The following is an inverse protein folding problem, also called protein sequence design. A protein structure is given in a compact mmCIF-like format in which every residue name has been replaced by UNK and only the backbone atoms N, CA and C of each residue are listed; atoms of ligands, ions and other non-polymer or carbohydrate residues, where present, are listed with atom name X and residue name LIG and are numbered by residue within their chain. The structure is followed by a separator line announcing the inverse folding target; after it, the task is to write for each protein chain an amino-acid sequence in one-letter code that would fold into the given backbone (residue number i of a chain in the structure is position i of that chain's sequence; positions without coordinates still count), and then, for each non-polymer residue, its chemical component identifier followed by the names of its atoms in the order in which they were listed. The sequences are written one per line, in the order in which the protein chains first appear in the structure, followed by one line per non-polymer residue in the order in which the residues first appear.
data_IF_024903746046
#
_entry.id   IF_024903746046
#
_cell.length_a   1.000
_cell.length_b   1.000
_cell.length_c   1.000
_cell.angle_alpha   90.00
_cell.angle_beta   90.00
_cell.angle_gamma   90.00
#
_symmetry.space_group_name_H-M   'P 1'
#
loop_
_entity.id
_entity.type
_entity.pdbx_description
1 polymer ?
#
# COMPACT_ATOMS: atom_id res chain seq x y z
N UNK A 1 45.82 -9.10 49.84
CA UNK A 1 45.24 -7.60 49.88
C UNK A 1 44.61 -7.37 48.80
N UNK A 2 43.35 -7.81 48.99
CA UNK A 2 42.07 -7.65 49.95
C UNK A 2 41.76 -5.81 49.93
N UNK A 3 40.60 -5.55 48.89
CA UNK A 3 40.10 -4.60 49.31
C UNK A 3 38.54 -4.54 48.62
N UNK A 4 37.22 -4.86 49.38
CA UNK A 4 36.34 -5.01 49.19
C UNK A 4 35.29 -4.11 48.79
N UNK A 5 34.58 -3.77 48.79
CA UNK A 5 33.36 -2.08 48.45
C UNK A 5 33.31 -1.54 47.02
N UNK A 6 32.03 -1.21 46.86
CA UNK A 6 30.62 -1.31 47.29
C UNK A 6 29.63 -0.76 45.79
N UNK A 7 29.10 -0.82 45.98
CA UNK A 7 27.46 -0.79 45.25
C UNK A 7 27.31 0.39 44.46
N UNK A 8 26.57 0.96 43.24
CA UNK A 8 25.66 1.54 43.19
C UNK A 8 24.80 0.69 41.77
N UNK A 9 23.49 0.41 42.57
CA UNK A 9 22.42 0.36 41.07
C UNK A 9 21.40 0.91 40.95
N UNK A 10 21.72 1.47 39.40
CA UNK A 10 20.45 2.08 38.79
C UNK A 10 19.67 1.27 38.42
N UNK A 11 18.84 1.08 38.72
CA UNK A 11 17.47 0.58 38.10
C UNK A 11 16.40 1.40 37.01
N UNK A 12 16.84 1.27 35.84
CA UNK A 12 16.07 2.26 35.09
C UNK A 12 14.73 1.82 35.59
N UNK A 13 13.44 1.95 35.95
CA UNK A 13 12.00 1.60 35.57
C UNK A 13 11.42 2.99 34.75
N UNK A 14 11.83 2.61 33.32
CA UNK A 14 10.66 3.04 32.33
C UNK A 14 9.48 2.42 32.44
N UNK A 15 8.65 2.91 32.97
CA UNK A 15 7.27 2.59 33.18
C UNK A 15 6.45 2.63 31.71
N UNK A 16 5.79 1.26 31.38
CA UNK A 16 4.85 1.77 30.39
C UNK A 16 3.53 2.41 30.50
N UNK A 17 3.24 3.64 29.64
CA UNK A 17 2.09 4.00 29.69
C UNK A 17 1.45 4.36 28.44
N UNK A 18 0.29 3.43 28.67
CA UNK A 18 -0.58 2.93 27.90
C UNK A 18 -1.49 4.48 27.36
N UNK A 19 -1.42 4.82 26.04
CA UNK A 19 -1.88 6.21 25.36
C UNK A 19 -3.47 6.13 25.39
N UNK A 20 -4.06 6.65 26.05
CA UNK A 20 -5.52 7.30 25.92
C UNK A 20 -5.94 7.12 24.53
N UNK A 21 -7.10 6.57 24.45
CA UNK A 21 -8.18 7.21 23.60
C UNK A 21 -8.83 7.97 23.53
N UNK A 22 -8.67 9.57 22.95
CA UNK A 22 -9.97 10.22 23.33
C UNK A 22 -10.98 10.32 22.34
N UNK A 23 -12.24 9.82 23.15
CA UNK A 23 -13.36 9.31 22.23
C UNK A 23 -13.84 11.02 22.36
N UNK A 24 -14.26 11.67 21.21
CA UNK A 24 -14.82 12.65 20.96
C UNK A 24 -16.13 12.25 19.89
N UNK A 25 -17.01 11.76 20.75
CA UNK A 25 -18.30 11.93 20.55
C UNK A 25 -19.03 13.42 20.43
N UNK A 26 -19.42 14.19 19.70
CA UNK A 26 -20.50 15.05 19.85
C UNK A 26 -21.06 15.70 18.49
N UNK A 27 -22.36 14.84 18.31
CA UNK A 27 -23.46 15.18 17.51
C UNK A 27 -24.58 14.40 18.42
N UNK A 28 -25.79 15.49 19.07
CA UNK A 28 -26.57 15.71 20.02
C UNK A 28 -27.97 15.45 18.48
N UNK A 29 -28.83 14.27 18.78
CA UNK A 29 -29.89 14.07 18.62
C UNK A 29 -30.99 14.17 19.20
N UNK A 30 -31.97 15.39 19.47
CA UNK A 30 -32.88 15.44 20.08
C UNK A 30 -34.02 14.37 20.74
N UNK A 31 -34.17 13.57 21.97
CA UNK A 31 -35.22 12.58 22.15
C UNK A 31 -36.38 13.14 22.01
N UNK A 32 -36.55 12.51 20.80
CA UNK A 32 -38.00 12.44 20.37
C UNK A 32 -38.15 11.20 21.15
N UNK A 33 -39.20 11.17 22.40
CA UNK A 33 -40.08 9.86 23.07
C UNK A 33 -41.59 10.06 22.55
N UNK A 34 -41.60 9.27 21.83
CA UNK A 34 -43.46 8.55 21.16
C UNK A 34 -43.34 7.01 21.67
N UNK A 35 -44.32 7.17 23.11
CA UNK A 35 -44.61 6.00 23.76
C UNK A 35 -46.07 5.81 22.64
N UNK A 36 -46.27 4.86 22.49
CA UNK A 36 -47.31 3.74 22.50
C UNK A 36 -47.81 2.52 22.05
N UNK A 37 -47.93 1.25 22.70
CA UNK A 37 -47.80 -0.19 22.60
C UNK A 37 -48.92 -0.49 21.11
N UNK A 38 -48.84 -1.05 20.29
CA UNK A 38 -50.04 -2.27 19.79
C UNK A 38 -49.34 -3.59 19.25
N UNK A 39 -49.26 -4.68 19.26
CA UNK A 39 -48.96 -5.74 18.44
C UNK A 39 -49.91 -6.41 17.50
N UNK A 40 -49.19 -5.73 16.46
CA UNK A 40 -50.36 -6.17 15.01
C UNK A 40 -49.35 -6.20 13.68
N UNK A 41 -49.36 -7.38 12.96
CA UNK A 41 -49.32 -7.80 11.97
C UNK A 41 -49.06 -7.06 11.01
N UNK A 42 -48.27 -6.06 10.44
CA UNK A 42 -48.35 -5.21 9.36
C UNK A 42 -47.71 -5.70 8.27
N UNK A 43 -47.92 -6.39 6.82
CA UNK A 43 -47.77 -6.47 5.92
C UNK A 43 -46.16 -5.76 5.97
N UNK A 44 -44.73 -6.34 5.39
CA UNK A 44 -43.25 -6.23 5.27
C UNK A 44 -43.88 -4.73 4.60
N UNK A 45 -43.27 -3.80 5.16
CA UNK A 45 -43.00 -2.25 4.37
C UNK A 45 -42.21 -2.43 3.29
N UNK A 46 -43.07 -2.48 2.05
CA UNK A 46 -42.30 -2.64 0.58
C UNK A 46 -40.96 -2.10 0.01
N UNK A 47 -41.03 -0.89 1.18
CA UNK A 47 -40.21 0.25 0.85
C UNK A 47 -39.08 0.31 1.96
N UNK A 48 -39.13 -0.96 2.47
CA UNK A 48 -37.75 -1.10 3.65
C UNK A 48 -36.75 -1.76 2.94
N UNK A 49 -35.54 -0.77 3.37
CA UNK A 49 -34.28 -1.28 2.91
C UNK A 49 -33.71 -2.80 2.53
N UNK A 50 -33.47 -3.69 1.62
CA UNK A 50 -33.31 -4.99 1.51
C UNK A 50 -31.60 -4.92 2.03
N UNK A 51 -31.17 -6.27 2.67
CA UNK A 51 -30.41 -6.57 2.83
C UNK A 51 -29.60 -7.20 1.67
N UNK A 52 -28.43 -6.98 0.25
CA UNK A 52 -28.22 -7.02 -0.42
C UNK A 52 -26.85 -6.54 -0.90
N UNK A 53 -25.92 -7.53 -1.68
CA UNK A 53 -24.89 -6.57 -1.92
C UNK A 53 -24.60 -6.09 -2.97
N UNK A 54 -23.97 -4.80 -2.49
CA UNK A 54 -23.76 -3.31 -3.23
C UNK A 54 -23.87 -3.72 -4.97
N UNK A 55 -25.02 -3.16 -5.63
CA UNK A 55 -25.29 -3.40 -7.16
C UNK A 55 -24.09 -2.40 -7.40
N UNK A 56 -23.75 -1.72 -7.18
CA UNK A 56 -23.06 0.02 -7.81
C UNK A 56 -21.44 -0.87 -7.39
N UNK A 57 -21.17 -1.87 -6.80
CA UNK A 57 -19.83 -1.68 -6.61
C UNK A 57 -19.21 -2.34 -8.01
N UNK A 58 -18.02 -1.27 -8.29
CA UNK A 58 -16.93 -1.31 -9.48
C UNK A 58 -16.05 -2.71 -9.65
N UNK A 59 -15.76 -3.21 -10.20
CA UNK A 59 -14.84 -4.67 -10.81
C UNK A 59 -13.41 -3.69 -10.06
N UNK A 60 -12.02 -4.78 -9.16
CA UNK A 60 -11.33 -3.84 -9.09
C UNK A 60 -10.58 -4.06 -9.95
N UNK A 61 -9.29 -2.90 -10.50
CA UNK A 61 -8.83 -2.75 -11.51
C UNK A 61 -7.38 -4.27 -10.99
N UNK A 62 -6.76 -4.68 -12.03
CA UNK A 62 -5.93 -5.37 -12.30
C UNK A 62 -4.15 -4.63 -12.42
N UNK A 63 -3.33 -4.87 -11.65
CA UNK A 63 -2.42 -4.10 -12.33
C UNK A 63 -1.82 -5.17 -13.69
N UNK A 64 -0.94 -4.25 -14.60
CA UNK A 64 -0.58 -4.73 -15.92
C UNK A 64 0.39 -6.36 -15.93
N UNK A 65 0.53 -6.92 -14.63
CA UNK A 65 2.08 -7.79 -14.39
C UNK A 65 0.59 -9.06 -14.28
N UNK A 66 -0.37 -8.89 -13.44
CA UNK A 66 -1.32 -9.23 -12.95
C UNK A 66 -2.70 -9.97 -13.83
N UNK A 67 -2.69 -8.79 -14.79
CA UNK A 67 -3.43 -8.97 -15.96
C UNK A 67 -2.87 -9.90 -17.09
N UNK A 68 -1.91 -10.10 -17.68
CA UNK A 68 -1.00 -10.55 -18.07
C UNK A 68 -0.44 -12.34 -17.52
N UNK A 69 -0.68 -12.18 -16.36
CA UNK A 69 0.00 -13.10 -15.39
C UNK A 69 1.54 -13.36 -15.81
N UNK A 70 2.46 -12.15 -15.45
CA UNK A 70 3.82 -12.59 -16.12
C UNK A 70 4.53 -12.19 -14.52
N UNK A 71 5.23 -13.14 -14.55
CA UNK A 71 6.19 -13.15 -13.55
C UNK A 71 7.72 -12.42 -13.63
N UNK A 72 8.10 -11.18 -12.67
CA UNK A 72 9.27 -10.64 -12.95
C UNK A 72 10.10 -11.49 -12.31
N UNK A 73 11.51 -11.73 -13.64
CA UNK A 73 12.84 -12.55 -13.29
C UNK A 73 13.73 -11.64 -13.63
N UNK A 74 14.83 -11.47 -12.73
CA UNK A 74 16.06 -11.21 -12.88
C UNK A 74 16.30 -11.40 -14.20
N UNK A 75 16.60 -12.54 -14.59
CA UNK A 75 17.18 -13.17 -15.96
C UNK A 75 16.98 -12.15 -17.29
N UNK A 76 15.28 -11.77 -16.79
CA UNK A 76 14.82 -11.04 -18.22
C UNK A 76 14.85 -9.55 -18.19
N UNK A 77 16.27 -9.13 -18.47
CA UNK A 77 16.61 -7.62 -18.47
C UNK A 77 15.42 -6.66 -19.47
N UNK A 78 15.15 -7.57 -20.28
CA UNK A 78 14.45 -6.55 -20.91
C UNK A 78 13.36 -5.95 -20.51
N UNK A 79 12.61 -6.90 -19.44
CA UNK A 79 10.97 -6.54 -18.95
C UNK A 79 11.25 -5.80 -17.70
N UNK A 80 12.28 -6.01 -17.00
CA UNK A 80 12.67 -5.36 -15.45
C UNK A 80 13.40 -4.14 -15.89
N UNK A 81 13.93 -3.46 -17.17
CA UNK A 81 14.16 -2.44 -17.54
C UNK A 81 13.05 -1.25 -17.81
N UNK A 82 12.03 -1.32 -17.87
CA UNK A 82 11.07 -1.19 -18.29
C UNK A 82 10.59 -0.17 -16.99
N UNK A 83 10.85 -0.80 -15.70
CA UNK A 83 10.46 0.14 -14.50
C UNK A 83 11.51 0.48 -14.26
N UNK A 84 12.42 0.96 -14.59
CA UNK A 84 13.76 2.05 -14.21
C UNK A 84 13.89 3.22 -15.31
N UNK A 85 14.37 4.26 -14.55
CA UNK A 85 14.47 5.44 -15.18
C UNK A 85 15.79 5.38 -16.23
N UNK A 86 15.22 5.64 -17.88
CA UNK A 86 16.32 6.09 -18.98
C UNK A 86 17.14 6.91 -18.69
N UNK A 87 17.53 7.78 -17.50
CA UNK A 87 18.66 8.46 -17.66
C UNK A 87 18.71 8.47 -16.36
N UNK A 88 18.19 8.18 -15.02
CA UNK A 88 18.83 8.01 -14.00
C UNK A 88 19.25 6.70 -13.14
N UNK A 89 18.84 5.22 -14.10
CA UNK A 89 18.09 4.27 -13.49
C UNK A 89 17.73 3.51 -12.12
N UNK A 90 17.09 5.17 -11.91
CA UNK A 90 16.01 4.77 -10.37
C UNK A 90 14.66 3.75 -11.04
N UNK A 91 14.78 2.72 -9.86
CA UNK A 91 13.17 2.19 -10.61
C UNK A 91 11.95 3.23 -10.03
N UNK A 92 10.58 2.87 -10.89
CA UNK A 92 9.84 3.95 -10.49
C UNK A 92 8.82 3.66 -9.10
N UNK A 93 8.69 4.36 -8.85
CA UNK A 93 7.82 4.30 -7.63
C UNK A 93 5.91 3.68 -8.08
N UNK A 94 5.59 3.17 -6.82
CA UNK A 94 4.25 2.19 -7.09
C UNK A 94 3.06 3.20 -7.75
N UNK A 95 2.90 4.90 -7.72
CA UNK A 95 2.07 6.01 -7.53
C UNK A 95 2.54 6.03 -9.43
N UNK A 96 3.69 5.53 -9.85
CA UNK A 96 3.71 5.66 -11.38
C UNK A 96 3.36 4.75 -12.25
N UNK A 97 4.02 3.54 -11.82
CA UNK A 97 3.90 2.04 -12.12
C UNK A 97 2.55 1.74 -12.32
N UNK A 98 1.60 2.37 -11.59
CA UNK A 98 0.66 1.34 -11.12
C UNK A 98 0.53 0.02 -10.36
N UNK A 99 1.48 -0.62 -10.37
CA UNK A 99 1.62 -1.94 -9.51
C UNK A 99 1.04 -2.39 -8.24
N UNK A 100 0.16 -3.26 -8.00
CA UNK A 100 -0.05 -3.90 -6.77
C UNK A 100 0.81 -4.11 -5.93
N UNK A 101 0.82 -3.82 -4.75
CA UNK A 101 2.22 -3.67 -3.99
C UNK A 101 3.07 -5.27 -4.03
N UNK A 102 2.69 -5.99 -4.15
CA UNK A 102 3.67 -7.51 -4.08
C UNK A 102 4.22 -7.97 -5.36
N UNK A 103 3.62 -7.15 -6.45
CA UNK A 103 4.54 -7.04 -7.85
C UNK A 103 5.40 -5.78 -7.70
N UNK A 104 5.08 -4.67 -6.59
CA UNK A 104 6.29 -3.55 -6.94
C UNK A 104 7.21 -4.44 -6.27
N UNK A 105 6.76 -4.98 -5.16
CA UNK A 105 8.28 -5.15 -4.27
C UNK A 105 8.85 -6.53 -4.84
N UNK A 106 8.60 -7.52 -5.47
CA UNK A 106 9.19 -8.20 -6.38
C UNK A 106 9.75 -7.59 -7.62
N UNK A 107 9.12 -6.77 -8.58
CA UNK A 107 10.33 -6.09 -9.55
C UNK A 107 11.30 -5.19 -9.12
N UNK A 108 11.35 -4.73 -7.60
CA UNK A 108 12.24 -3.81 -7.29
C UNK A 108 13.85 -5.14 -6.65
N UNK A 109 13.11 -6.19 -5.78
CA UNK A 109 13.94 -7.17 -5.69
C UNK A 109 14.83 -8.24 -6.90
N UNK A 110 13.98 -8.43 -7.60
CA UNK A 110 14.67 -8.74 -9.24
C UNK A 110 15.80 -7.41 -10.11
N UNK A 111 15.23 -6.60 -10.00
CA UNK A 111 16.35 -5.36 -10.40
C UNK A 111 17.44 -5.45 -9.36
N UNK A 112 17.17 -5.31 -8.07
CA UNK A 112 17.99 -5.21 -7.21
C UNK A 112 19.33 -6.56 -7.47
N UNK A 113 18.58 -8.01 -7.96
CA UNK A 113 19.40 -8.83 -8.20
C UNK A 113 19.68 -9.09 -9.64
N UNK A 114 19.24 -8.11 -10.43
CA UNK A 114 19.87 -8.14 -11.79
C UNK A 114 21.57 -6.89 -11.96
N UNK A 115 21.30 -6.30 -11.29
CA UNK A 115 21.86 -5.48 -10.86
C UNK A 115 23.24 -5.90 -10.35
N UNK A 116 23.27 -6.78 -9.25
CA UNK A 116 24.18 -7.20 -8.25
C UNK A 116 24.30 -8.27 -9.49
N UNK A 117 24.14 -9.16 -9.85
CA UNK A 117 24.55 -10.03 -10.51
C UNK A 117 25.56 -9.71 -11.90
N UNK A 118 24.97 -8.16 -12.38
CA UNK A 118 26.11 -7.71 -13.42
C UNK A 118 25.24 -7.62 -14.59
N UNK A 119 23.98 -7.87 -14.72
CA UNK A 119 23.31 -7.92 -15.84
C UNK A 119 22.31 -6.57 -16.35
N UNK A 120 22.51 -6.03 -15.29
CA UNK A 120 22.22 -4.75 -15.20
C UNK A 120 22.47 -3.21 -14.93
N UNK A 121 22.37 -2.21 -15.78
CA UNK A 121 23.29 -0.84 -15.27
C UNK A 121 22.07 -0.49 -13.82
N UNK A 122 23.08 0.46 -13.15
CA UNK A 122 23.03 1.19 -11.98
C UNK A 122 22.60 2.92 -12.01
N UNK A 123 23.17 3.51 -12.92
CA UNK A 123 23.07 4.41 -12.48
C UNK A 123 22.62 4.78 -14.44
N UNK A 124 22.23 4.14 -15.29
CA UNK A 124 21.76 4.65 -16.68
C UNK A 124 21.04 2.80 -16.97
N UNK A 125 19.91 3.30 -17.83
CA UNK A 125 19.22 2.22 -18.63
C UNK A 125 20.34 1.77 -20.09
N UNK A 126 20.63 0.56 -20.10
CA UNK A 126 21.15 0.15 -21.34
C UNK A 126 20.74 0.45 -22.80
N UNK A 127 21.05 0.59 -23.54
CA UNK A 127 21.28 1.61 -25.02
C UNK A 127 19.96 0.77 -25.90
N UNK A 128 20.05 -0.52 -25.62
CA UNK A 128 19.53 -1.70 -26.20
C UNK A 128 18.05 -1.29 -26.10
N UNK A 129 17.30 -1.05 -24.78
CA UNK A 129 16.37 -1.46 -23.97
C UNK A 129 15.74 -0.18 -23.85
N UNK A 130 16.21 1.47 -24.78
CA UNK A 130 16.07 2.55 -24.52
C UNK A 130 14.70 2.84 -25.19
N UNK A 131 14.83 2.30 -26.50
CA UNK A 131 13.84 2.50 -27.31
C UNK A 131 12.40 1.79 -27.38
N UNK A 132 12.28 0.85 -26.11
CA UNK A 132 11.22 0.00 -25.98
C UNK A 132 9.76 0.94 -25.76
N UNK A 133 8.58 0.41 -26.02
CA UNK A 133 7.25 0.76 -25.84
C UNK A 133 7.45 1.65 -24.26
N UNK A 134 6.87 2.28 -23.61
CA UNK A 134 6.66 2.91 -22.08
C UNK A 134 5.06 1.56 -21.79
N UNK A 135 5.19 1.34 -20.71
CA UNK A 135 4.22 0.76 -19.97
C UNK A 135 3.25 1.59 -19.31
N UNK A 136 4.05 2.86 -18.98
CA UNK A 136 3.05 3.78 -17.76
C UNK A 136 3.69 4.76 -18.67
N UNK A 137 2.64 6.00 -18.32
CA UNK A 137 2.92 7.39 -18.15
C UNK A 137 3.74 8.06 -16.85
N UNK A 138 5.00 8.51 -17.45
CA UNK A 138 5.84 8.80 -16.15
C UNK A 138 5.30 10.39 -15.57
N UNK A 139 4.57 11.32 -16.82
CA UNK A 139 4.25 12.65 -16.60
C UNK A 139 3.15 12.74 -15.61
N UNK A 140 2.00 11.73 -16.15
CA UNK A 140 0.84 11.76 -15.36
C UNK A 140 0.41 10.81 -14.08
N UNK A 141 1.36 10.42 -13.00
CA UNK A 141 0.97 10.11 -12.37
C UNK A 141 -0.39 10.02 -11.36
N UNK A 142 -0.36 8.91 -10.97
CA UNK A 142 -1.98 8.53 -10.23
C UNK A 142 -2.21 9.64 -8.82
N UNK A 143 -1.11 10.01 -8.21
CA UNK A 143 -0.78 10.68 -7.27
C UNK A 143 0.22 11.70 -7.57
N UNK A 144 0.17 12.74 -7.16
CA UNK A 144 1.42 14.24 -7.63
C UNK A 144 2.51 13.60 -6.58
N UNK A 145 3.46 14.08 -7.36
CA UNK A 145 5.17 13.81 -6.14
C UNK A 145 4.50 15.52 -5.49
N UNK A 146 5.08 15.10 -4.15
CA UNK A 146 5.17 15.71 -2.57
C UNK A 146 5.88 17.68 -3.15
N UNK A 147 6.50 17.70 -4.63
CA UNK A 147 7.22 18.34 -4.87
C UNK A 147 7.18 18.90 -5.96
#
# INVERSE_FOLDING_TARGET
MSVMHIMLSLRIVVSNRVGMIVNRNLHNPSRVTSSIASPAKTSEDRDAPIEMENPYTQKKEKCILCKYNIEPDYKNVRLISQFQSRYTGRVYAKHITGLCQAQQEKVEREIHKAQHAGMMGYYTKEAEFVNDPMLFDIDNPFRPHKY
#
